data_IF_953518919580
#
_entry.id   IF_953518919580
#
_cell.length_a   1.000
_cell.length_b   1.000
_cell.length_c   1.000
_cell.angle_alpha   90.00
_cell.angle_beta   90.00
_cell.angle_gamma   90.00
#
_symmetry.space_group_name_H-M   'P 1'
#
loop_
_entity.id
_entity.type
_entity.pdbx_description
1 polymer ?
#
# COMPACT_ATOMS: atom_id res chain seq x y z
N UNK A 1 13.08 12.11 -0.03
CA UNK A 1 12.11 10.76 -1.01
C UNK A 1 11.65 10.15 0.64
N UNK A 2 10.48 10.20 0.36
CA UNK A 2 8.93 9.45 0.73
C UNK A 2 9.53 8.04 1.80
N UNK A 3 8.81 9.04 2.75
CA UNK A 3 8.35 8.10 3.89
C UNK A 3 7.16 7.25 3.89
N UNK A 4 6.47 7.68 2.68
CA UNK A 4 4.99 6.59 2.62
C UNK A 4 5.13 4.77 2.47
N UNK A 5 6.18 4.46 1.69
CA UNK A 5 6.34 2.94 2.07
C UNK A 5 7.10 2.41 2.83
N UNK A 6 7.38 3.36 3.47
CA UNK A 6 8.59 2.62 4.92
C UNK A 6 8.12 1.36 5.47
N UNK A 7 6.79 1.81 6.10
CA UNK A 7 6.51 -0.06 6.43
C UNK A 7 6.32 -1.29 5.48
N UNK A 8 5.58 -1.12 4.14
CA UNK A 8 5.68 -1.98 3.05
C UNK A 8 7.39 -2.84 2.87
N UNK A 9 8.49 -1.21 2.66
CA UNK A 9 9.34 -1.68 2.40
C UNK A 9 10.11 -2.53 3.57
N UNK A 10 9.68 -2.31 4.94
CA UNK A 10 10.29 -2.60 6.24
C UNK A 10 9.67 -4.31 6.17
N UNK A 11 8.35 -4.79 5.86
CA UNK A 11 7.69 -5.69 5.87
C UNK A 11 8.97 -7.05 4.65
N UNK A 12 8.78 -6.21 3.31
CA UNK A 12 9.51 -7.20 2.39
C UNK A 12 10.80 -7.43 3.01
N UNK A 13 11.63 -6.20 3.50
CA UNK A 13 12.74 -6.45 3.94
C UNK A 13 13.09 -7.68 4.87
N UNK A 14 11.95 -7.49 5.96
CA UNK A 14 12.02 -8.64 7.07
C UNK A 14 11.59 -9.92 6.54
N UNK A 15 11.06 -10.46 5.72
CA UNK A 15 10.73 -11.13 5.21
C UNK A 15 11.56 -12.37 4.07
N UNK A 16 12.62 -11.20 3.59
CA UNK A 16 13.65 -11.75 2.95
C UNK A 16 14.80 -12.19 4.03
N UNK A 17 14.74 -11.23 5.05
CA UNK A 17 15.80 -11.35 6.12
C UNK A 17 15.25 -12.41 7.21
N UNK A 18 14.00 -13.20 6.98
CA UNK A 18 13.77 -14.24 7.85
C UNK A 18 14.64 -15.34 9.27
N UNK A 19 15.28 -15.64 7.62
CA UNK A 19 16.16 -16.88 8.45
C UNK A 19 17.19 -16.55 9.45
N UNK A 20 17.75 -14.92 8.43
CA UNK A 20 18.95 -13.86 9.48
C UNK A 20 18.48 -13.79 10.87
N UNK A 21 16.90 -12.99 10.45
CA UNK A 21 16.12 -12.85 12.42
C UNK A 21 16.40 -13.73 12.75
N UNK A 22 15.47 -14.80 12.71
CA UNK A 22 15.49 -16.00 13.44
C UNK A 22 16.70 -16.92 13.77
N UNK A 23 17.51 -16.54 13.38
CA UNK A 23 19.04 -16.54 13.75
C UNK A 23 19.80 -16.27 14.54
N UNK A 24 19.15 -14.67 14.42
CA UNK A 24 19.89 -13.90 14.90
C UNK A 24 19.34 -13.96 16.81
N UNK A 25 17.80 -14.12 16.60
CA UNK A 25 17.10 -14.18 17.67
C UNK A 25 17.05 -15.10 18.66
N UNK A 26 17.54 -15.86 18.13
CA UNK A 26 17.92 -17.73 18.52
C UNK A 26 19.64 -17.72 19.01
N UNK A 27 20.02 -16.72 18.67
CA UNK A 27 21.78 -16.47 19.86
C UNK A 27 22.14 -16.76 20.88
N UNK A 28 22.60 -16.90 21.54
CA UNK A 28 23.11 -16.49 23.07
C UNK A 28 23.78 -15.15 23.27
N UNK A 29 24.18 -14.83 22.05
CA UNK A 29 24.85 -13.31 22.43
C UNK A 29 23.79 -12.62 22.35
N UNK A 30 22.48 -12.58 21.82
CA UNK A 30 21.38 -11.43 22.32
C UNK A 30 20.15 -12.04 22.53
N UNK A 31 19.83 -12.54 24.09
CA UNK A 31 19.17 -12.86 24.95
C UNK A 31 18.20 -12.00 25.06
N UNK A 32 18.59 -10.94 25.40
CA UNK A 32 17.79 -9.67 25.94
C UNK A 32 16.36 -9.24 25.24
N UNK A 33 17.50 -9.05 23.86
CA UNK A 33 16.34 -8.52 22.60
C UNK A 33 15.25 -9.76 22.50
N UNK A 34 16.10 -10.91 22.12
CA UNK A 34 14.93 -12.02 21.69
C UNK A 34 13.73 -12.42 22.71
N UNK A 35 14.06 -12.27 24.04
CA UNK A 35 13.10 -11.67 25.63
C UNK A 35 11.86 -11.07 24.92
N UNK A 36 12.17 -10.13 24.58
CA UNK A 36 11.78 -8.65 24.16
C UNK A 36 10.66 -9.00 22.67
N UNK A 37 11.00 -9.43 21.59
CA UNK A 37 10.89 -9.50 20.27
C UNK A 37 11.08 -10.67 19.92
N UNK A 38 10.47 -11.92 20.37
CA UNK A 38 10.57 -13.25 19.45
C UNK A 38 9.81 -13.01 18.31
N UNK A 39 9.79 -13.26 17.31
CA UNK A 39 8.77 -13.49 15.73
C UNK A 39 8.49 -14.57 16.13
N UNK A 40 7.22 -15.13 16.24
CA UNK A 40 6.64 -16.69 15.90
C UNK A 40 6.24 -16.67 14.70
N UNK A 41 6.34 -18.38 14.53
CA UNK A 41 5.47 -18.39 12.87
C UNK A 41 4.25 -17.90 12.76
N UNK A 42 3.33 -17.58 13.28
CA UNK A 42 1.62 -16.80 13.40
C UNK A 42 2.13 -15.11 12.62
N UNK A 43 3.22 -14.80 13.70
CA UNK A 43 3.76 -13.38 12.98
C UNK A 43 4.27 -13.47 11.76
N UNK A 44 4.74 -14.31 11.51
CA UNK A 44 5.41 -14.44 10.36
C UNK A 44 4.39 -14.60 9.19
N UNK A 45 3.53 -15.56 9.63
CA UNK A 45 2.28 -15.98 8.78
C UNK A 45 1.98 -14.34 8.40
N UNK A 46 1.76 -14.05 9.55
CA UNK A 46 0.42 -12.60 8.93
C UNK A 46 1.72 -11.19 8.37
N UNK A 47 3.11 -11.37 8.64
CA UNK A 47 4.02 -10.51 7.88
C UNK A 47 4.00 -10.92 6.16
N UNK A 48 3.42 -12.19 5.91
CA UNK A 48 3.54 -12.33 4.54
C UNK A 48 2.44 -12.07 3.98
N UNK A 49 1.08 -12.46 4.81
CA UNK A 49 -0.36 -12.02 4.06
C UNK A 49 0.17 -10.62 4.03
N UNK A 50 0.38 -9.31 5.24
CA UNK A 50 0.74 -8.19 5.21
C UNK A 50 1.45 -7.53 3.83
N UNK A 51 2.12 -8.62 3.34
CA UNK A 51 3.50 -8.04 1.96
C UNK A 51 2.65 -7.74 1.11
N UNK A 52 1.37 -8.32 1.04
CA UNK A 52 0.17 -7.95 -0.22
C UNK A 52 -0.41 -6.73 -0.16
N UNK A 53 -0.83 -6.69 1.00
CA UNK A 53 -1.95 -5.30 1.32
C UNK A 53 -1.34 -4.12 0.65
N UNK A 54 -0.39 -3.78 1.43
CA UNK A 54 0.57 -2.17 0.93
C UNK A 54 0.77 -1.85 -0.43
N UNK A 55 0.98 -3.31 -1.23
CA UNK A 55 1.95 -2.97 -2.42
C UNK A 55 0.76 -2.42 -3.30
N UNK A 56 -0.50 -2.83 -3.57
CA UNK A 56 -1.50 -1.50 -4.04
C UNK A 56 -1.41 -0.15 -3.69
N UNK A 57 -1.48 0.24 -2.44
CA UNK A 57 -1.16 1.54 -2.08
C UNK A 57 0.24 2.16 -2.98
N UNK A 58 1.11 1.34 -2.87
CA UNK A 58 2.72 1.19 -2.91
C UNK A 58 2.61 1.43 -4.99
N UNK A 59 2.05 0.74 -5.60
CA UNK A 59 2.03 0.58 -6.94
C UNK A 59 1.25 1.65 -7.38
N UNK A 60 0.13 2.36 -6.94
CA UNK A 60 -0.77 3.24 -7.22
C UNK A 60 0.68 4.61 -7.00
N UNK A 61 0.97 4.89 -5.65
CA UNK A 61 1.66 5.63 -5.29
C UNK A 61 3.07 6.41 -6.22
N UNK A 62 3.87 4.73 -6.51
CA UNK A 62 4.94 4.78 -8.04
C UNK A 62 3.97 5.51 -8.67
N UNK A 63 2.85 5.01 -9.54
CA UNK A 63 2.41 5.35 -10.56
C UNK A 63 2.27 6.88 -11.25
N UNK A 64 1.76 7.48 -9.57
CA UNK A 64 1.33 8.91 -9.92
C UNK A 64 2.47 9.93 -9.59
N UNK A 65 3.71 8.86 -9.22
CA UNK A 65 5.37 9.92 -8.81
C UNK A 65 6.17 9.27 -9.99
N UNK A 66 5.76 8.64 -10.63
CA UNK A 66 6.82 8.65 -12.06
C UNK A 66 6.36 9.49 -13.28
N UNK A 67 5.54 10.34 -13.67
CA UNK A 67 4.81 10.65 -14.76
C UNK A 67 5.68 12.69 -14.43
N UNK A 68 6.19 12.63 -15.89
CA UNK A 68 6.54 14.02 -16.26
C UNK A 68 5.54 14.72 -17.36
N UNK A 69 3.77 14.05 -16.84
CA UNK A 69 2.84 14.06 -18.00
C UNK A 69 1.60 14.74 -16.95
N UNK A 70 0.94 15.05 -17.32
CA UNK A 70 -0.50 15.29 -15.95
C UNK A 70 -1.35 14.22 -15.39
N UNK A 71 -0.54 13.39 -13.62
CA UNK A 71 -1.28 12.58 -13.45
C UNK A 71 -1.94 13.21 -13.04
N UNK A 72 -2.50 14.28 -12.83
CA UNK A 72 -4.39 14.82 -12.20
C UNK A 72 -5.40 14.20 -12.67
N UNK A 73 -5.14 13.41 -14.06
CA UNK A 73 -6.48 13.48 -14.91
C UNK A 73 -6.40 11.97 -14.32
N UNK A 74 -5.54 10.97 -13.57
CA UNK A 74 -5.31 9.91 -13.39
C UNK A 74 -5.90 9.53 -11.53
N UNK A 75 -5.95 10.12 -11.01
CA UNK A 75 -5.99 10.39 -9.36
C UNK A 75 -7.00 9.55 -8.86
N UNK A 76 -8.43 10.11 -9.47
CA UNK A 76 -9.83 10.10 -9.62
C UNK A 76 -9.83 8.17 -9.76
N UNK A 77 -9.55 8.20 -11.14
CA UNK A 77 -9.69 6.43 -11.30
C UNK A 77 -9.06 5.53 -10.73
N UNK A 78 -7.78 5.61 -10.69
CA UNK A 78 -6.59 5.47 -10.25
C UNK A 78 -6.48 4.78 -8.23
N UNK A 79 -7.69 5.78 -7.64
CA UNK A 79 -8.27 5.55 -6.46
C UNK A 79 -9.05 4.69 -6.18
N UNK A 80 -10.66 4.84 -7.31
CA UNK A 80 -11.51 3.59 -7.98
C UNK A 80 -10.48 2.06 -8.08
N UNK A 81 -9.65 2.14 -8.68
CA UNK A 81 -8.92 0.91 -8.38
C UNK A 81 -8.78 0.16 -7.56
N UNK A 82 -8.01 1.50 -7.09
CA UNK A 82 -7.28 0.84 -5.73
C UNK A 82 -8.30 0.09 -4.49
N UNK A 83 -9.51 1.26 -4.31
CA UNK A 83 -11.14 0.39 -3.73
C UNK A 83 -11.52 -0.74 -4.05
N UNK A 84 -11.59 -1.12 -5.35
CA UNK A 84 -11.82 -2.31 -6.53
C UNK A 84 -11.00 -3.54 -5.59
N UNK A 85 -9.43 -3.27 -5.57
CA UNK A 85 -8.61 -4.52 -5.55
C UNK A 85 -8.82 -4.90 -4.07
N UNK A 86 -8.80 -3.55 -3.24
CA UNK A 86 -8.86 -4.03 -1.87
C UNK A 86 -9.88 -4.59 -1.35
N UNK A 87 -11.05 -4.50 -1.75
CA UNK A 87 -12.75 -4.68 -1.81
C UNK A 87 -12.24 -6.22 -2.25
N UNK A 88 -11.52 -6.95 -3.09
CA UNK A 88 -11.06 -8.43 -3.64
C UNK A 88 -10.13 -8.50 -2.37
N UNK A 89 -9.30 -7.69 -2.16
CA UNK A 89 -8.24 -8.56 -1.37
C UNK A 89 -8.86 -9.36 0.10
N UNK A 90 -9.84 -8.33 0.73
CA UNK A 90 -10.69 -8.25 1.51
C UNK A 90 -12.02 -9.75 1.95
N UNK A 91 -12.14 -10.04 0.84
CA UNK A 91 -12.17 -11.27 0.57
C UNK A 91 -11.12 -12.39 0.46
N UNK A 92 -10.23 -12.63 -0.18
CA UNK A 92 -8.82 -13.20 0.19
C UNK A 92 -8.40 -13.73 1.44
N UNK A 93 -7.94 -12.15 1.95
CA UNK A 93 -7.59 -12.32 3.00
C UNK A 93 -8.78 -11.54 4.58
N UNK A 94 -9.29 -12.40 4.96
CA UNK A 94 -10.38 -12.26 5.86
C UNK A 94 -9.76 -11.94 7.25
N UNK A 95 -8.77 -12.28 7.78
CA UNK A 95 -7.37 -11.56 8.98
C UNK A 95 -7.15 -9.89 8.34
N UNK A 96 -6.97 -9.53 7.82
CA UNK A 96 -7.12 -8.05 7.32
C UNK A 96 -8.17 -7.24 7.26
N UNK A 97 -9.28 -8.23 6.90
CA UNK A 97 -10.77 -7.25 6.60
C UNK A 97 -10.79 -5.85 7.40
N UNK A 98 -10.16 -6.32 8.59
CA UNK A 98 -10.11 -4.95 9.73
C UNK A 98 -9.15 -3.53 9.10
N UNK A 99 -8.05 -3.93 8.91
CA UNK A 99 -7.30 -3.33 8.37
C UNK A 99 -7.74 -2.83 7.07
N UNK A 100 -8.27 -2.96 6.02
CA UNK A 100 -8.30 -2.79 4.54
C UNK A 100 -9.77 -2.09 4.74
N UNK A 101 -10.62 -2.16 5.51
CA UNK A 101 -11.73 -1.47 5.66
C UNK A 101 -11.44 -0.07 6.18
N UNK A 102 -10.38 0.09 6.81
CA UNK A 102 -9.76 1.31 7.74
C UNK A 102 -8.95 1.85 6.77
N UNK A 103 -8.30 1.15 5.68
CA UNK A 103 -7.97 1.81 4.61
C UNK A 103 -9.24 2.38 3.42
N UNK A 104 -9.62 1.56 3.15
CA UNK A 104 -11.07 1.59 1.93
C UNK A 104 -11.91 3.19 2.74
N UNK A 105 -11.96 3.51 4.17
CA UNK A 105 -12.70 4.34 4.73
C UNK A 105 -11.83 5.92 4.51
N UNK A 106 -10.30 5.62 4.74
CA UNK A 106 -9.39 6.68 4.53
C UNK A 106 -8.88 6.94 3.05
N UNK A 107 -9.08 6.12 2.42
CA UNK A 107 -9.55 5.77 0.78
C UNK A 107 -10.66 6.89 0.28
N UNK A 108 -11.75 6.67 0.65
CA UNK A 108 -13.22 6.96 0.60
C UNK A 108 -13.52 8.85 0.99
N UNK A 109 -12.90 9.33 2.01
CA UNK A 109 -11.97 10.65 2.55
C UNK A 109 -11.38 11.30 1.37
N UNK A 110 -10.62 10.58 1.15
CA UNK A 110 -9.81 11.53 0.21
C UNK A 110 -9.74 11.80 -1.40
N UNK A 111 -10.96 10.90 -1.38
CA UNK A 111 -11.83 11.12 -3.15
C UNK A 111 -12.94 12.07 -3.24
N UNK A 112 -13.38 12.06 -1.87
CA UNK A 112 -14.05 13.18 -1.45
C UNK A 112 -14.00 14.71 -1.52
N UNK A 113 -12.75 14.75 -1.07
CA UNK A 113 -11.64 15.67 -0.97
C UNK A 113 -11.13 15.87 -2.31
N UNK A 114 -11.01 15.14 -3.03
CA UNK A 114 -10.61 15.11 -4.55
C UNK A 114 -11.54 15.52 -5.59
N UNK A 115 -12.48 15.13 -5.60
CA UNK A 115 -13.54 15.60 -5.87
C UNK A 115 -14.37 17.06 -5.58
N UNK A 116 -14.04 17.44 -4.62
CA UNK A 116 -14.29 19.06 -4.48
C UNK A 116 -13.33 20.24 -5.06
N UNK A 117 -12.00 19.21 -5.46
CA UNK A 117 -11.53 20.20 -6.27
C UNK A 117 -11.23 20.55 -7.67
N UNK A 118 -11.84 21.35 -8.11
CA UNK A 118 -12.11 21.17 -9.86
C UNK A 118 -11.12 20.67 -10.68
N UNK A 119 -10.24 20.88 -10.01
CA UNK A 119 -8.81 20.92 -11.03
C UNK A 119 -9.02 19.27 -11.32
N UNK A 120 -8.62 18.38 -10.43
CA UNK A 120 -9.06 17.46 -11.20
C UNK A 120 -9.98 16.51 -12.27
N UNK A 121 -11.71 17.11 -12.25
CA UNK A 121 -12.53 16.86 -13.25
C UNK A 121 -11.80 17.92 -14.49
N UNK A 122 -11.54 19.02 -14.40
CA UNK A 122 -10.79 19.45 -15.46
C UNK A 122 -9.78 19.11 -16.26
N UNK A 123 -8.78 18.32 -15.47
CA UNK A 123 -7.36 17.54 -15.96
C UNK A 123 -8.26 16.25 -16.70
N UNK A 124 -9.26 15.92 -16.07
CA UNK A 124 -9.72 14.47 -17.01
C UNK A 124 -10.26 14.94 -18.35
N UNK A 125 -11.03 15.62 -18.02
CA UNK A 125 -12.02 16.22 -19.20
C UNK A 125 -11.07 16.59 -20.13
N UNK A 126 -9.44 17.51 -19.97
CA UNK A 126 -8.60 17.90 -20.73
C UNK A 126 -7.97 16.78 -21.65
N UNK A 127 -7.65 15.55 -20.83
CA UNK A 127 -7.29 14.67 -21.46
C UNK A 127 -7.58 13.86 -22.62
N UNK A 128 -8.93 13.38 -21.77
CA UNK A 128 -10.23 12.69 -23.04
C UNK A 128 -10.27 13.55 -23.78
N UNK A 129 -10.27 15.15 -24.19
CA UNK A 129 -10.38 15.74 -25.26
C UNK A 129 -9.21 15.57 -26.10
N UNK A 130 -8.20 15.88 -25.70
CA UNK A 130 -6.49 15.67 -26.09
C UNK A 130 -6.72 14.20 -27.07
N UNK A 131 -6.95 12.95 -26.31
CA UNK A 131 -6.57 11.37 -27.23
C UNK A 131 -8.44 11.27 -28.20
N UNK A 132 -9.56 12.48 -28.14
CA UNK A 132 -10.30 12.42 -29.20
C UNK A 132 -10.08 12.64 -30.52
N UNK A 133 -8.69 13.94 -30.50
CA UNK A 133 -8.19 15.22 -31.39
C UNK A 133 -7.20 14.79 -31.93
N UNK A 134 -6.86 13.66 -31.84
CA UNK A 134 -5.24 12.86 -32.19
C UNK A 134 -5.65 11.75 -32.90
#
# INVERSE_FOLDING_TARGET
DTRWSSTHLMIERALFLRLAINAFLSSDDFQDLARNNNINTHDWDLLDDMSTFPQVPHQFQEQLSAEKTPTLCDMLPAFEAVSALWQAQKEEFPSLSRAINVGLEKLSEYMELARDVPAYMLAMGMSLLAFITE
#
